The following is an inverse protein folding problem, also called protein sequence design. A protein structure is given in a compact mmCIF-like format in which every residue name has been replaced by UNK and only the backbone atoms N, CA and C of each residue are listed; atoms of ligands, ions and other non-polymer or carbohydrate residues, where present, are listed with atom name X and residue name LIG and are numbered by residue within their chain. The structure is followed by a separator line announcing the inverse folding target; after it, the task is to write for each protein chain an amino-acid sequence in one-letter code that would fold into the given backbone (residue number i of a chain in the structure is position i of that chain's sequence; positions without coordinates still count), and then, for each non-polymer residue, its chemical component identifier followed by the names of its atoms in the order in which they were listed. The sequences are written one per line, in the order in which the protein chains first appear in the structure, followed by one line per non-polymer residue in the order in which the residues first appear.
data_IF_449871226845
#
_entry.id   IF_449871226845
#
_cell.length_a   1.000
_cell.length_b   1.000
_cell.length_c   1.000
_cell.angle_alpha   90.00
_cell.angle_beta   90.00
_cell.angle_gamma   90.00
#
_symmetry.space_group_name_H-M   'P 1'
#
loop_
_entity.id
_entity.type
_entity.pdbx_description
1 polymer ?
#
# COMPACT_ATOMS: atom_id res chain seq x y z
N UNK A 1 -16.25 -10.29 -3.16
CA UNK A 1 -16.25 -10.25 -4.71
C UNK A 1 -15.39 -11.42 -5.09
N UNK A 2 -15.99 -11.66 -6.43
CA UNK A 2 -16.47 -13.16 -7.16
C UNK A 2 -14.83 -13.03 -7.95
N UNK A 3 -14.18 -14.06 -8.60
CA UNK A 3 -13.28 -14.63 -8.96
C UNK A 3 -13.62 -13.53 -10.25
N UNK A 4 -14.64 -13.99 -11.18
CA UNK A 4 -15.01 -13.41 -12.58
C UNK A 4 -14.83 -12.25 -12.78
N UNK A 5 -15.36 -11.48 -11.45
CA UNK A 5 -15.72 -9.81 -11.63
C UNK A 5 -13.88 -9.22 -11.53
N UNK A 6 -12.95 -9.64 -10.76
CA UNK A 6 -11.63 -9.28 -10.60
C UNK A 6 -11.15 -9.57 -11.91
N UNK A 7 -11.33 -11.21 -12.96
CA UNK A 7 -10.60 -11.12 -13.80
C UNK A 7 -11.40 -9.84 -15.04
N UNK A 8 -12.68 -9.95 -15.21
CA UNK A 8 -12.76 -9.01 -16.05
C UNK A 8 -12.67 -7.72 -16.22
N UNK A 9 -12.28 -7.12 -14.61
CA UNK A 9 -11.79 -5.91 -14.44
C UNK A 9 -9.85 -5.87 -14.86
N UNK A 10 -9.70 -6.85 -14.86
CA UNK A 10 -8.03 -6.64 -15.00
C UNK A 10 -8.10 -7.09 -16.67
N UNK A 11 -9.30 -7.44 -17.45
CA UNK A 11 -9.14 -7.50 -19.11
C UNK A 11 -9.32 -6.17 -19.34
N UNK A 12 -10.36 -5.51 -18.25
CA UNK A 12 -11.08 -4.13 -19.08
C UNK A 12 -9.85 -3.17 -18.99
N UNK A 13 -8.85 -3.64 -17.71
CA UNK A 13 -7.76 -2.43 -17.87
C UNK A 13 -6.75 -2.47 -18.50
N UNK A 14 -5.73 -4.13 -18.77
CA UNK A 14 -5.45 -4.29 -20.12
C UNK A 14 -5.90 -3.22 -21.44
N UNK A 15 -6.67 -3.42 -21.78
CA UNK A 15 -7.48 -2.75 -23.23
C UNK A 15 -7.44 -1.72 -22.62
N UNK A 16 -7.70 -0.98 -21.57
CA UNK A 16 -7.32 0.95 -21.40
C UNK A 16 -5.89 1.35 -21.43
N UNK A 17 -5.32 0.54 -20.75
CA UNK A 17 -4.01 0.74 -20.94
C UNK A 17 -3.15 0.53 -22.43
N UNK A 18 -4.00 -0.24 -23.25
CA UNK A 18 -3.46 -0.56 -24.29
C UNK A 18 -3.94 0.91 -25.62
N UNK A 19 -5.19 1.29 -25.14
CA UNK A 19 -6.17 2.07 -25.84
C UNK A 19 -5.92 3.46 -25.47
N UNK A 20 -4.97 4.22 -23.70
CA UNK A 20 -4.65 4.80 -23.71
C UNK A 20 -3.42 5.63 -24.20
N UNK A 21 -3.07 4.61 -24.60
CA UNK A 21 -1.34 4.41 -25.45
C UNK A 21 -1.74 5.07 -27.15
N UNK A 22 -2.85 4.55 -27.62
CA UNK A 22 -3.19 5.62 -28.63
C UNK A 22 -3.91 6.10 -28.87
N UNK A 23 -4.99 6.52 -27.72
CA UNK A 23 -5.54 8.07 -27.23
C UNK A 23 -4.68 9.45 -27.28
N UNK A 24 -3.18 9.12 -26.94
CA UNK A 24 -2.69 10.00 -26.50
C UNK A 24 -2.13 10.75 -27.37
N UNK A 25 -3.05 11.20 -28.48
CA UNK A 25 -2.88 12.34 -29.11
C UNK A 25 -4.04 13.17 -29.41
N UNK A 26 -5.05 12.83 -28.45
CA UNK A 26 -6.49 13.91 -28.74
C UNK A 26 -7.14 14.49 -27.07
N UNK A 27 -6.85 13.76 -25.84
CA UNK A 27 -7.57 14.01 -24.94
C UNK A 27 -6.78 15.23 -24.03
N UNK A 28 -7.45 16.13 -23.93
CA UNK A 28 -7.40 16.94 -22.66
C UNK A 28 -6.71 16.64 -21.71
N UNK A 29 -6.30 18.00 -21.27
CA UNK A 29 -4.77 18.50 -20.59
C UNK A 29 -6.32 18.23 -19.48
N UNK A 30 -6.65 17.43 -18.34
CA UNK A 30 -6.86 17.69 -16.98
C UNK A 30 -6.61 19.20 -16.56
N UNK A 31 -7.19 20.27 -16.08
CA UNK A 31 -6.71 21.31 -15.08
C UNK A 31 -6.05 20.97 -14.54
N UNK A 32 -4.93 21.89 -13.87
CA UNK A 32 -4.17 21.38 -12.55
C UNK A 32 -4.61 21.53 -11.24
N UNK A 33 -5.90 22.09 -11.32
CA UNK A 33 -7.07 22.14 -10.18
C UNK A 33 -7.79 20.95 -9.85
N UNK A 34 -8.47 20.29 -11.01
CA UNK A 34 -8.84 18.97 -11.33
C UNK A 34 -7.81 18.04 -10.30
N UNK A 35 -6.73 17.98 -11.34
CA UNK A 35 -6.08 16.55 -10.99
C UNK A 35 -5.42 17.09 -9.55
N UNK A 36 -5.53 18.29 -8.82
CA UNK A 36 -5.20 18.27 -7.10
C UNK A 36 -6.65 17.76 -6.16
N UNK A 37 -7.63 18.07 -7.02
CA UNK A 37 -9.01 17.49 -6.22
C UNK A 37 -8.49 15.96 -6.16
N UNK A 38 -8.77 15.26 -7.63
CA UNK A 38 -8.40 13.65 -7.61
C UNK A 38 -7.60 13.44 -7.10
N UNK A 39 -6.52 14.00 -6.50
CA UNK A 39 -5.13 13.63 -6.06
C UNK A 39 -5.57 13.29 -4.64
N UNK A 40 -6.15 14.56 -4.05
CA UNK A 40 -6.31 14.85 -2.16
C UNK A 40 -7.43 13.64 -2.51
N UNK A 41 -8.76 13.32 -3.15
CA UNK A 41 -9.62 12.57 -2.72
C UNK A 41 -8.80 11.72 -2.55
N UNK A 42 -8.52 10.60 -3.81
CA UNK A 42 -8.37 9.73 -3.95
C UNK A 42 -6.65 9.23 -2.84
N UNK A 43 -6.13 10.25 -2.39
CA UNK A 43 -5.18 9.69 -1.19
C UNK A 43 -6.05 9.73 0.37
N UNK A 44 -7.10 10.32 0.37
CA UNK A 44 -8.06 10.30 1.64
C UNK A 44 -8.61 9.22 1.25
N UNK A 45 -9.40 8.64 0.56
CA UNK A 45 -9.74 7.23 0.61
C UNK A 45 -9.04 5.78 0.72
N UNK A 46 -7.80 6.22 -0.27
CA UNK A 46 -6.59 4.69 0.27
C UNK A 46 -5.38 5.21 1.65
N UNK A 47 -5.91 6.21 1.99
CA UNK A 47 -4.81 6.15 3.46
C UNK A 47 -6.16 5.56 4.60
N UNK A 48 -7.92 6.07 4.33
CA UNK A 48 -8.18 5.12 5.46
C UNK A 48 -8.51 3.92 4.94
N UNK A 49 -8.00 3.58 3.96
CA UNK A 49 -8.02 1.54 3.43
C UNK A 49 -6.76 1.29 4.26
N UNK A 50 -5.87 2.30 4.05
CA UNK A 50 -4.88 1.28 4.90
C UNK A 50 -4.80 1.06 6.25
N UNK A 51 -5.55 2.58 6.60
CA UNK A 51 -5.58 2.37 8.25
C UNK A 51 -6.57 1.23 8.84
N UNK A 52 -7.74 0.65 8.32
CA UNK A 52 -8.61 -0.24 8.34
C UNK A 52 -7.99 -1.32 8.33
N UNK A 53 -7.39 -1.85 6.88
CA UNK A 53 -6.61 -3.08 7.28
C UNK A 53 -5.81 -3.04 8.09
N UNK A 54 -4.52 -2.19 8.20
CA UNK A 54 -3.41 -2.24 9.49
C UNK A 54 -4.20 -2.53 10.97
N UNK A 55 -4.91 -1.72 11.27
CA UNK A 55 -5.73 -1.95 12.49
C UNK A 55 -6.53 -3.42 12.28
N UNK A 56 -7.08 -3.71 11.45
CA UNK A 56 -7.35 -5.21 11.81
C UNK A 56 -6.23 -6.54 11.50
N UNK A 57 -5.35 -6.13 11.26
CA UNK A 57 -4.31 -6.68 11.46
C UNK A 57 -3.32 -6.97 12.69
N UNK A 58 -3.58 -5.81 13.35
CA UNK A 58 -3.16 -5.11 14.55
C UNK A 58 -3.73 -6.49 15.82
N UNK A 59 -4.72 -6.23 15.44
CA UNK A 59 -6.30 -6.98 16.37
C UNK A 59 -5.84 -8.48 16.35
N UNK A 60 -5.54 -8.79 15.35
CA UNK A 60 -5.22 -10.24 15.13
C UNK A 60 -4.02 -10.67 15.45
N UNK A 61 -2.88 -9.78 15.70
CA UNK A 61 -1.51 -10.47 16.09
C UNK A 61 -1.48 -9.53 17.12
N UNK A 62 -1.33 -10.02 18.38
CA UNK A 62 -0.81 -9.57 19.60
C UNK A 62 0.88 -8.73 19.24
N UNK A 63 0.65 -7.54 20.35
CA UNK A 63 1.86 -7.13 20.55
C UNK A 63 2.38 -6.18 19.07
N UNK A 64 1.26 -6.10 17.52
CA UNK A 64 1.31 -4.57 17.21
C UNK A 64 0.79 -3.70 17.28
N UNK A 65 1.70 -2.49 17.18
CA UNK A 65 1.09 -1.02 17.88
C UNK A 65 1.20 -0.28 16.47
N UNK A 66 -0.45 -0.06 16.22
CA UNK A 66 -0.57 1.02 15.35
C UNK A 66 -0.49 2.59 15.04
N UNK A 67 0.07 3.20 14.22
CA UNK A 67 0.53 4.67 14.26
C UNK A 67 0.22 4.85 12.67
N UNK A 68 -0.67 6.14 12.81
CA UNK A 68 -0.67 6.91 11.91
C UNK A 68 0.31 8.16 11.23
N UNK A 69 0.77 7.85 9.73
CA UNK A 69 1.78 8.59 9.28
C UNK A 69 1.13 9.77 8.42
N UNK A 70 1.47 11.00 9.07
CA UNK A 70 1.45 12.24 8.08
C UNK A 70 2.40 12.99 8.26
N UNK A 71 3.24 12.97 6.96
CA UNK A 71 4.16 13.76 6.73
C UNK A 71 4.55 14.02 5.46
N UNK A 72 5.87 14.90 5.18
CA UNK A 72 5.94 15.45 4.05
C UNK A 72 6.32 14.21 2.93
N UNK A 73 6.71 12.94 3.48
CA UNK A 73 6.86 11.83 2.41
C UNK A 73 5.28 11.07 2.29
N UNK A 74 4.23 11.57 2.90
CA UNK A 74 3.31 11.01 2.50
C UNK A 74 1.85 10.97 3.73
N UNK A 75 0.95 10.03 3.24
CA UNK A 75 -0.31 9.93 3.91
C UNK A 75 -0.59 8.02 3.91
N UNK A 76 -0.58 7.67 5.49
CA UNK A 76 -0.72 6.15 5.63
C UNK A 76 -0.79 6.11 7.13
N UNK A 77 -0.28 5.00 7.40
CA UNK A 77 0.02 4.10 8.59
C UNK A 77 1.27 3.21 8.61
N UNK A 78 1.25 2.77 9.79
CA UNK A 78 2.43 1.58 9.80
C UNK A 78 1.81 0.90 11.44
N UNK A 79 1.78 -0.23 11.33
CA UNK A 79 2.25 -1.38 12.56
C UNK A 79 3.95 -1.77 12.62
N UNK A 80 4.04 -1.77 14.14
CA UNK A 80 5.30 -2.43 14.48
C UNK A 80 4.83 -3.29 15.17
N UNK A 81 5.93 -4.03 15.73
CA UNK A 81 6.47 -5.10 16.88
C UNK A 81 7.74 -5.02 17.25
N UNK A 82 7.71 -4.79 18.27
CA UNK A 82 9.28 -5.77 18.79
C UNK A 82 9.44 -6.88 19.75
N UNK A 83 9.96 -8.03 19.31
CA UNK A 83 9.91 -9.49 20.27
C UNK A 83 11.11 -9.09 20.99
N UNK A 84 11.88 -9.86 22.09
CA UNK A 84 12.97 -10.44 22.20
C UNK A 84 12.97 -11.80 22.47
N UNK A 85 14.00 -12.19 21.72
CA UNK A 85 14.57 -13.45 21.57
C UNK A 85 15.97 -14.08 22.66
N UNK A 86 15.61 -14.72 23.47
CA UNK A 86 16.49 -14.79 24.62
C UNK A 86 17.31 -16.21 23.78
N UNK A 87 18.72 -16.00 23.62
CA UNK A 87 19.56 -17.13 23.10
C UNK A 87 20.60 -17.82 24.68
N UNK A 88 20.38 -18.94 24.71
CA UNK A 88 21.13 -19.63 25.96
C UNK A 88 22.89 -19.03 25.67
N UNK A 89 23.14 -18.10 26.55
CA UNK A 89 24.77 -17.84 26.56
C UNK A 89 25.25 -16.75 25.72
N UNK A 90 24.66 -16.33 24.80
CA UNK A 90 24.92 -15.14 24.00
C UNK A 90 23.86 -13.69 24.61
N UNK A 91 23.33 -13.71 25.10
CA UNK A 91 22.26 -12.84 25.23
C UNK A 91 20.78 -12.43 24.77
N UNK A 92 20.59 -11.25 24.71
CA UNK A 92 18.62 -11.12 24.36
C UNK A 92 18.87 -10.59 22.98
N UNK A 93 18.49 -11.00 22.41
CA UNK A 93 18.53 -10.45 20.45
C UNK A 93 17.18 -9.90 20.26
N UNK A 94 16.57 -8.44 20.16
CA UNK A 94 15.98 -7.90 20.01
C UNK A 94 15.37 -8.16 18.37
N UNK A 95 14.12 -8.40 17.92
CA UNK A 95 13.55 -8.23 17.06
C UNK A 95 12.53 -7.33 16.27
N UNK A 96 12.72 -6.91 15.44
CA UNK A 96 11.55 -5.86 15.27
C UNK A 96 11.25 -6.50 13.45
N UNK A 97 9.22 -5.90 14.04
CA UNK A 97 9.01 -6.38 12.91
C UNK A 97 8.03 -5.20 12.84
N UNK A 98 7.70 -4.66 11.15
CA UNK A 98 7.43 -3.45 10.93
C UNK A 98 6.26 -3.51 9.27
N UNK A 99 5.03 -3.27 9.59
CA UNK A 99 4.00 -2.99 7.72
C UNK A 99 4.27 -1.21 7.92
N UNK A 100 4.60 -0.90 6.76
CA UNK A 100 4.37 0.06 7.16
C UNK A 100 4.03 0.99 5.46
N UNK A 101 2.79 1.41 4.91
CA UNK A 101 2.61 1.97 3.77
C UNK A 101 1.70 3.37 3.84
N UNK A 102 2.04 3.91 2.61
CA UNK A 102 2.04 5.37 2.42
C UNK A 102 1.49 5.82 0.78
N UNK A 103 0.80 6.73 0.80
CA UNK A 103 0.47 6.98 -0.52
C UNK A 103 0.87 8.80 -0.86
N UNK A 104 2.14 8.44 -1.35
CA UNK A 104 2.98 9.75 -1.51
C UNK A 104 2.13 11.07 -2.23
N UNK A 105 2.83 12.60 -1.83
CA UNK A 105 2.14 13.88 -2.20
C UNK A 105 2.17 13.77 -3.96
N UNK A 106 1.24 14.42 -4.25
CA UNK A 106 1.01 15.12 -5.43
C UNK A 106 2.56 15.51 -5.84
N UNK A 107 3.17 15.41 -6.98
CA UNK A 107 5.00 15.87 -7.72
C UNK A 107 4.33 16.92 -8.90
N UNK A 108 5.26 16.86 -9.43
CA UNK A 108 5.37 17.70 -10.88
C UNK A 108 4.79 16.41 -11.49
N UNK A 109 4.69 14.64 -11.88
CA UNK A 109 3.92 13.95 -12.61
C UNK A 109 2.43 14.12 -12.34
N UNK A 110 1.38 13.99 -12.67
CA UNK A 110 0.35 13.67 -11.96
C UNK A 110 -0.32 12.25 -11.76
N UNK A 111 0.39 11.60 -10.91
CA UNK A 111 0.35 10.46 -10.58
C UNK A 111 -0.19 10.61 -9.15
N UNK A 112 -0.87 8.92 -8.78
CA UNK A 112 -0.94 8.17 -7.41
C UNK A 112 0.13 7.34 -6.90
N UNK A 113 1.21 7.77 -5.99
CA UNK A 113 1.59 6.38 -6.19
C UNK A 113 1.80 5.94 -4.57
N UNK A 114 1.28 4.74 -4.32
CA UNK A 114 1.28 4.00 -2.92
C UNK A 114 3.14 3.40 -3.10
N UNK A 115 3.16 3.30 -1.57
CA UNK A 115 4.54 3.19 -1.36
C UNK A 115 4.02 2.23 -0.11
N UNK A 116 4.89 0.86 0.11
CA UNK A 116 5.22 -0.89 0.79
C UNK A 116 6.11 -0.40 1.30
N UNK A 117 6.44 -0.99 2.47
CA UNK A 117 7.74 -1.15 3.18
C UNK A 117 7.40 -2.23 3.76
N UNK A 118 8.07 -3.56 4.22
CA UNK A 118 7.42 -4.74 5.37
C UNK A 118 9.04 -5.21 5.80
N UNK A 119 9.06 -5.51 7.05
CA UNK A 119 9.81 -5.75 7.88
C UNK A 119 9.68 -7.41 8.64
N UNK A 120 10.30 -8.18 8.47
CA UNK A 120 9.57 -9.62 9.84
C UNK A 120 11.09 -9.71 10.45
N UNK A 121 11.02 -10.19 12.07
CA UNK A 121 12.08 -9.96 12.93
C UNK A 121 13.53 -10.04 12.75
N UNK A 122 13.72 -8.37 12.05
CA UNK A 122 14.83 -7.86 11.04
C UNK A 122 15.26 -7.88 9.92
N UNK A 123 14.56 -8.56 9.14
CA UNK A 123 14.72 -8.97 7.65
C UNK A 123 13.17 -8.55 6.93
N UNK A 124 13.97 -7.50 5.53
CA UNK A 124 13.21 -6.93 4.78
C UNK A 124 12.57 -8.21 3.91
N UNK A 125 11.23 -8.31 3.81
CA UNK A 125 10.18 -9.02 3.29
C UNK A 125 10.45 -8.49 1.78
N UNK A 126 9.45 -7.16 1.57
CA UNK A 126 9.64 -6.82 0.41
C UNK A 126 9.72 -4.83 0.83
N UNK A 127 9.80 -4.20 -0.44
CA UNK A 127 9.87 -2.44 -0.31
C UNK A 127 9.55 -2.77 -2.27
N UNK A 128 8.21 -2.17 -1.99
CA UNK A 128 7.27 -1.78 -3.11
C UNK A 128 6.89 -0.72 -3.64
N UNK A 129 6.77 -0.37 -5.07
CA UNK A 129 5.95 0.73 -5.30
C UNK A 129 4.51 0.29 -5.81
N UNK A 130 3.79 1.21 -5.93
CA UNK A 130 2.38 0.72 -7.04
C UNK A 130 2.20 2.61 -7.70
N UNK A 131 2.04 2.82 -8.67
CA UNK A 131 1.71 4.26 -9.27
C UNK A 131 0.76 4.19 -10.50
N UNK A 132 -0.08 4.63 -10.61
CA UNK A 132 -1.07 5.40 -11.79
C UNK A 132 -1.11 6.74 -12.16
N UNK A 133 -1.04 6.59 -13.34
CA UNK A 133 -1.75 8.16 -13.63
C UNK A 133 -3.19 8.64 -13.66
N UNK A 134 -3.09 10.03 -13.04
CA UNK A 134 -4.49 10.29 -12.52
C UNK A 134 -5.44 10.22 -13.56
N UNK A 135 -5.01 10.15 -14.97
CA UNK A 135 -5.96 10.00 -16.29
C UNK A 135 -6.42 8.63 -16.22
N UNK A 136 -5.70 7.79 -15.22
CA UNK A 136 -6.04 6.39 -15.38
C UNK A 136 -6.51 5.97 -14.38
N UNK A 137 -6.72 6.89 -13.62
CA UNK A 137 -6.75 6.01 -11.95
C UNK A 137 -7.84 5.35 -11.67
N UNK A 138 -7.27 4.06 -11.20
CA UNK A 138 -8.34 2.98 -10.26
C UNK A 138 -8.19 3.01 -9.15
N UNK A 139 -8.92 3.64 -8.39
CA UNK A 139 -8.99 3.69 -6.53
C UNK A 139 -9.09 2.17 -6.58
N UNK A 140 -9.79 1.23 -6.72
CA UNK A 140 -9.74 0.21 -6.72
C UNK A 140 -8.73 -1.02 -6.68
N UNK A 141 -7.79 -0.78 -7.75
CA UNK A 141 -6.63 -1.34 -7.91
C UNK A 141 -5.74 -0.99 -6.61
N UNK A 142 -5.89 0.13 -6.12
CA UNK A 142 -5.30 0.38 -5.61
C UNK A 142 -5.48 -0.05 -4.16
N UNK A 143 -6.94 -0.23 -3.92
CA UNK A 143 -7.01 -1.44 -2.69
C UNK A 143 -7.30 -2.49 -2.71
N UNK A 144 -7.36 -3.13 -3.88
CA UNK A 144 -6.86 -4.30 -4.13
C UNK A 144 -5.33 -4.66 -3.91
N UNK A 145 -4.31 -3.99 -3.88
CA UNK A 145 -3.17 -3.94 -3.62
C UNK A 145 -2.97 -3.56 -2.49
N UNK A 146 -3.76 -3.00 -1.72
CA UNK A 146 -2.84 -2.67 -0.24
C UNK A 146 -3.63 -3.86 0.25
N UNK A 147 -4.87 -4.92 -0.12
CA UNK A 147 -5.29 -5.84 0.72
C UNK A 147 -3.94 -7.00 0.38
N UNK A 148 -3.70 -7.23 -0.82
CA UNK A 148 -2.48 -8.10 -1.00
C UNK A 148 -1.38 -8.11 0.14
N UNK A 149 -0.78 -6.96 -0.18
CA UNK A 149 0.19 -6.63 0.72
C UNK A 149 0.37 -6.69 2.10
N UNK A 150 -1.10 -6.54 2.77
CA UNK A 150 -1.07 -6.88 4.12
C UNK A 150 -1.48 -8.42 4.05
N UNK A 151 -2.20 -8.94 3.46
CA UNK A 151 -2.37 -10.50 3.45
C UNK A 151 -0.79 -11.22 3.20
N UNK A 152 -0.03 -10.81 2.46
CA UNK A 152 1.70 -11.39 2.24
C UNK A 152 1.75 -11.22 3.33
N UNK A 153 1.65 -10.25 3.85
CA UNK A 153 2.62 -9.89 5.93
C UNK A 153 2.43 -10.24 6.32
N UNK A 154 1.42 -10.91 6.67
CA UNK A 154 -0.14 -12.15 7.68
C UNK A 154 1.11 -13.04 7.29
N UNK A 155 0.69 -13.64 6.16
CA UNK A 155 0.81 -14.91 5.92
C UNK A 155 2.85 -15.18 6.08
N UNK A 156 3.49 -14.54 6.17
CA UNK A 156 4.89 -14.12 6.08
C UNK A 156 5.10 -14.30 7.63
N UNK A 157 4.64 -13.25 8.36
CA UNK A 157 4.77 -12.90 9.58
C UNK A 157 4.30 -14.37 10.74
N UNK A 158 2.88 -15.18 9.91
CA UNK A 158 2.15 -16.19 10.84
C UNK A 158 3.31 -17.61 10.20
N UNK A 159 4.06 -17.46 9.37
CA UNK A 159 5.32 -18.57 8.82
C UNK A 159 6.40 -18.48 9.83
N UNK A 160 6.34 -17.27 10.05
CA UNK A 160 7.29 -16.79 10.88
C UNK A 160 7.81 -17.07 12.49
N UNK A 161 6.09 -16.86 12.76
CA UNK A 161 6.21 -16.96 14.17
C UNK A 161 6.30 -18.63 14.69
N UNK A 162 6.36 -19.34 13.68
CA UNK A 162 6.84 -20.88 14.70
C UNK A 162 7.75 -21.33 14.68
#
# INVERSE_FOLDING_TARGET
MDFQDRLERAIKRGNRTAEARVQAEVQKTMSAEEQKSLHSRSRLELSDHIESCLKMLADRFPGFDYGSILNEDGWGGRITRDDIRLQRGTGSQTLYSRLEMTVRPLGSVPIVELVGKATIRNKEIFSRNHYQRLEELDIESFREMIDLWVLEFAEQFAAAAK
#
